data_IF_976370447586
#
_entry.id   IF_976370447586
#
_cell.length_a   1.000
_cell.length_b   1.000
_cell.length_c   1.000
_cell.angle_alpha   90.00
_cell.angle_beta   90.00
_cell.angle_gamma   90.00
#
_symmetry.space_group_name_H-M   'P 1'
#
loop_
_entity.id
_entity.type
_entity.pdbx_description
1 polymer ?
#
# COMPACT_ATOMS: atom_id res chain seq x y z
N UNK A 1 66.92 46.65 60.19
CA UNK A 1 66.14 47.36 60.69
C UNK A 1 64.79 47.20 59.66
N UNK A 2 63.86 46.80 61.09
CA UNK A 2 61.92 46.62 60.86
C UNK A 2 61.20 46.33 59.35
N UNK A 3 60.81 45.76 59.15
CA UNK A 3 59.49 45.09 59.70
C UNK A 3 58.53 44.11 59.08
N UNK A 4 58.54 42.80 59.45
CA UNK A 4 57.11 42.16 58.64
C UNK A 4 55.80 42.53 59.22
N UNK A 5 54.67 42.90 58.06
CA UNK A 5 53.60 41.54 58.38
C UNK A 5 52.81 41.34 56.96
N UNK A 6 52.81 39.84 56.98
CA UNK A 6 51.61 39.06 57.60
C UNK A 6 50.10 39.26 56.71
N UNK A 7 49.61 38.43 55.87
CA UNK A 7 48.59 38.12 55.71
C UNK A 7 47.85 38.29 54.11
N UNK A 8 47.22 37.79 53.66
CA UNK A 8 45.98 36.69 54.17
C UNK A 8 45.40 36.10 52.27
N UNK A 9 45.04 35.07 52.62
CA UNK A 9 44.65 33.85 51.91
C UNK A 9 43.20 33.77 51.46
N UNK A 10 42.86 32.90 49.90
CA UNK A 10 41.92 32.40 49.41
C UNK A 10 40.66 33.86 48.93
N UNK A 11 40.15 33.68 48.04
CA UNK A 11 38.70 33.16 47.70
C UNK A 11 39.00 33.04 45.93
N UNK A 12 38.96 32.40 45.25
CA UNK A 12 39.34 31.99 43.35
C UNK A 12 38.90 30.96 43.41
N UNK A 13 37.87 29.83 43.79
CA UNK A 13 38.04 28.57 43.13
C UNK A 13 36.91 28.39 44.36
N UNK A 14 35.75 29.00 43.87
CA UNK A 14 34.18 28.46 44.75
C UNK A 14 33.05 28.95 43.54
N UNK A 15 33.57 29.74 42.33
CA UNK A 15 32.69 29.90 41.05
C UNK A 15 32.87 29.14 40.34
N UNK A 16 33.71 28.18 39.78
CA UNK A 16 33.82 27.26 39.06
C UNK A 16 33.36 25.89 39.07
N UNK A 17 32.87 25.55 40.06
CA UNK A 17 32.28 24.23 40.26
C UNK A 17 30.40 24.61 40.54
N UNK A 18 30.07 26.21 40.51
CA UNK A 18 28.31 25.82 40.35
C UNK A 18 28.45 25.97 39.20
N UNK A 19 29.08 26.06 37.48
CA UNK A 19 28.70 26.51 36.90
C UNK A 19 28.95 24.86 35.84
N UNK A 20 29.41 23.69 36.38
CA UNK A 20 28.97 22.66 36.25
C UNK A 20 28.08 21.63 36.62
N UNK A 21 27.03 21.76 37.53
CA UNK A 21 26.32 21.20 37.79
C UNK A 21 24.79 21.68 37.34
N UNK A 22 24.74 22.31 36.11
CA UNK A 22 23.55 23.06 35.56
C UNK A 22 23.88 22.45 34.05
N UNK A 23 24.51 21.57 33.65
CA UNK A 23 24.59 20.55 32.31
C UNK A 23 23.98 19.34 32.45
N UNK A 24 23.30 18.89 33.84
CA UNK A 24 22.61 17.47 33.95
C UNK A 24 21.01 18.22 33.32
N UNK A 25 20.97 18.68 31.89
CA UNK A 25 20.14 18.81 31.42
C UNK A 25 18.60 17.59 31.37
N UNK A 26 17.82 17.68 32.37
CA UNK A 26 17.50 16.34 32.35
C UNK A 26 16.90 15.65 31.03
N UNK A 27 16.35 14.85 30.37
CA UNK A 27 16.48 14.11 30.00
C UNK A 27 14.52 14.35 29.84
N UNK A 28 14.02 14.94 29.61
CA UNK A 28 12.29 14.56 29.14
C UNK A 28 12.09 13.47 28.50
N UNK A 29 11.67 12.35 29.36
CA UNK A 29 11.20 10.94 28.51
C UNK A 29 10.37 11.50 26.94
N UNK A 30 10.55 11.02 26.33
CA UNK A 30 9.72 12.09 24.98
C UNK A 30 8.88 11.21 25.02
N UNK A 31 7.38 11.93 25.14
CA UNK A 31 5.92 11.92 25.44
C UNK A 31 5.57 11.36 24.34
N UNK A 32 5.22 9.82 24.37
CA UNK A 32 4.56 9.34 23.49
C UNK A 32 3.09 10.13 22.96
N UNK A 33 3.34 10.48 21.59
CA UNK A 33 1.93 11.54 21.54
C UNK A 33 0.86 10.61 21.46
N UNK A 34 -0.49 10.93 22.22
CA UNK A 34 -1.69 10.51 22.73
C UNK A 34 -2.18 10.84 21.33
N UNK A 35 -3.16 9.79 20.83
CA UNK A 35 -3.85 10.08 19.64
C UNK A 35 -5.27 10.34 19.96
N UNK A 36 -5.37 11.63 19.33
CA UNK A 36 -6.63 12.00 19.77
C UNK A 36 -8.13 11.02 20.11
N UNK A 37 -8.36 10.70 20.93
CA UNK A 37 -9.54 9.47 21.19
C UNK A 37 -10.65 9.98 20.71
N UNK A 38 -11.29 11.09 20.33
CA UNK A 38 -12.69 11.15 20.49
C UNK A 38 -12.76 10.63 18.86
N UNK A 39 -12.39 10.48 17.68
CA UNK A 39 -12.70 10.57 16.56
C UNK A 39 -13.03 8.59 16.18
N UNK A 40 -13.57 8.86 15.11
CA UNK A 40 -14.10 7.83 14.48
C UNK A 40 -13.00 7.17 13.62
N UNK A 41 -12.12 5.96 14.03
CA UNK A 41 -11.35 5.73 13.11
C UNK A 41 -11.63 4.94 11.70
N UNK A 42 -10.91 5.13 10.47
CA UNK A 42 -11.52 4.90 8.91
C UNK A 42 -10.06 4.14 8.88
N UNK A 43 -10.52 3.08 8.06
CA UNK A 43 -9.61 2.64 6.67
C UNK A 43 -9.03 2.90 5.73
N UNK A 44 -8.22 3.15 5.86
CA UNK A 44 -7.37 3.72 4.19
C UNK A 44 -6.89 3.25 3.38
N UNK A 45 -7.22 3.15 1.93
CA UNK A 45 -6.02 2.60 0.84
C UNK A 45 -5.35 3.75 -0.03
N UNK A 46 -4.16 4.10 -0.30
CA UNK A 46 -3.58 5.35 -0.74
C UNK A 46 -2.69 4.52 -0.88
N UNK A 47 -1.67 6.47 -1.81
CA UNK A 47 -0.22 6.67 -1.67
C UNK A 47 0.39 7.61 -0.78
N UNK A 48 1.86 7.39 0.35
CA UNK A 48 2.13 8.53 0.97
C UNK A 48 3.53 8.96 -0.33
N UNK A 49 3.38 9.84 0.10
CA UNK A 49 4.45 11.12 -0.65
C UNK A 49 5.44 11.98 0.60
N UNK A 50 6.82 12.41 0.20
CA UNK A 50 7.44 12.81 0.98
C UNK A 50 7.44 14.31 0.13
N UNK A 51 6.91 15.19 0.70
CA UNK A 51 7.30 16.47 -0.04
C UNK A 51 6.98 17.73 0.51
N UNK A 52 7.90 18.77 0.71
CA UNK A 52 8.16 19.88 1.77
C UNK A 52 8.54 19.42 2.94
N UNK A 53 9.25 18.29 3.33
CA UNK A 53 9.67 17.95 4.86
C UNK A 53 8.14 17.71 5.46
N UNK A 54 7.75 17.17 4.62
CA UNK A 54 6.19 16.65 5.10
C UNK A 54 5.52 15.46 4.54
N UNK A 55 5.39 14.24 5.46
CA UNK A 55 4.29 12.97 4.32
C UNK A 55 3.12 13.27 4.23
N UNK A 56 2.81 13.13 2.87
CA UNK A 56 1.37 13.18 2.46
C UNK A 56 0.30 12.06 2.09
N UNK A 57 -0.71 12.08 2.39
CA UNK A 57 -1.47 10.79 2.27
C UNK A 57 -1.88 11.15 1.03
N UNK A 58 -2.67 10.64 -0.13
CA UNK A 58 -3.39 10.95 -1.10
C UNK A 58 -4.53 9.20 -1.02
N UNK A 59 -6.07 8.96 -0.92
CA UNK A 59 -6.30 8.28 -0.72
C UNK A 59 -6.31 7.74 -2.62
N UNK A 60 -6.34 6.37 -2.58
CA UNK A 60 -6.71 5.62 -3.80
C UNK A 60 -7.67 6.52 -4.72
N UNK A 61 -7.60 7.22 -6.10
CA UNK A 61 -8.61 7.43 -6.57
C UNK A 61 -9.30 9.18 -6.44
N UNK A 62 -8.00 9.35 -5.24
CA UNK A 62 -8.71 10.73 -4.62
C UNK A 62 -8.00 11.90 -5.53
N UNK A 63 -8.07 13.28 -5.59
CA UNK A 63 -7.09 14.45 -6.30
C UNK A 63 -6.03 15.33 -5.13
N UNK A 64 -7.33 14.77 -3.88
CA UNK A 64 -6.81 15.67 -2.66
C UNK A 64 -5.74 14.98 -1.98
N UNK A 65 -4.49 15.63 -1.16
CA UNK A 65 -3.53 15.22 -0.14
C UNK A 65 -3.89 16.14 1.14
N UNK A 66 -3.64 14.69 2.11
CA UNK A 66 -3.83 15.29 3.31
C UNK A 66 -2.23 15.49 4.15
N UNK A 67 -1.75 16.44 4.96
CA UNK A 67 -0.42 15.91 5.50
C UNK A 67 -0.96 15.26 6.80
N UNK A 68 0.23 14.40 6.60
CA UNK A 68 -0.03 13.04 7.73
C UNK A 68 0.90 13.53 9.32
N UNK A 69 0.24 13.19 10.38
CA UNK A 69 0.18 13.45 11.82
C UNK A 69 0.88 11.82 12.30
N UNK A 70 1.89 11.01 12.47
CA UNK A 70 2.22 10.18 12.75
C UNK A 70 1.75 9.70 14.33
N UNK A 71 1.11 9.02 14.61
CA UNK A 71 0.50 8.52 15.71
C UNK A 71 0.72 6.75 16.31
N UNK A 72 1.26 6.22 14.78
CA UNK A 72 1.39 4.43 15.34
C UNK A 72 2.40 4.10 16.59
N UNK A 73 2.20 2.82 16.77
CA UNK A 73 3.52 2.36 17.37
C UNK A 73 4.56 2.72 17.29
N UNK A 74 5.62 3.59 18.32
CA UNK A 74 6.98 4.33 17.46
C UNK A 74 7.11 5.14 16.68
N UNK A 75 6.55 6.53 15.97
CA UNK A 75 6.42 6.76 14.96
C UNK A 75 7.02 6.56 13.76
N UNK A 76 6.84 5.22 13.54
CA UNK A 76 7.70 4.61 12.21
C UNK A 76 7.62 4.72 10.65
N UNK A 77 6.03 5.68 10.23
CA UNK A 77 5.81 5.60 8.79
C UNK A 77 6.99 6.56 8.18
N UNK A 78 7.34 7.38 8.78
CA UNK A 78 8.82 7.98 8.15
C UNK A 78 9.79 7.24 7.89
N UNK A 79 10.28 6.31 8.95
CA UNK A 79 11.30 5.71 8.87
C UNK A 79 11.07 4.31 7.76
N UNK A 80 10.19 3.84 7.51
CA UNK A 80 9.43 2.60 7.24
C UNK A 80 9.31 3.64 5.19
N UNK A 81 8.99 4.63 5.13
CA UNK A 81 9.16 4.98 3.99
C UNK A 81 10.30 5.57 3.48
N UNK A 82 10.97 6.28 4.46
CA UNK A 82 13.05 6.50 3.45
C UNK A 82 13.34 5.11 3.43
N UNK A 83 13.41 3.99 4.29
CA UNK A 83 13.49 2.92 3.82
C UNK A 83 13.30 1.87 2.77
N UNK A 84 12.09 2.07 1.86
CA UNK A 84 10.92 1.17 1.33
C UNK A 84 12.00 2.21 -0.31
N UNK A 85 11.57 3.84 0.02
CA UNK A 85 12.41 4.36 -1.16
C UNK A 85 13.32 5.05 -1.22
N UNK A 86 14.20 4.43 -0.46
CA UNK A 86 15.92 5.05 -0.16
C UNK A 86 15.96 6.35 -0.34
N UNK A 87 15.17 6.98 0.37
CA UNK A 87 14.45 8.32 0.68
C UNK A 87 14.57 9.15 -0.55
N UNK A 88 14.30 8.88 -1.52
CA UNK A 88 13.58 9.37 -3.04
C UNK A 88 11.91 10.20 -2.60
N UNK A 89 12.20 11.16 -3.46
CA UNK A 89 10.56 11.59 -3.03
C UNK A 89 9.47 10.84 -4.19
N UNK A 90 9.14 9.17 -3.98
CA UNK A 90 8.29 8.90 -4.77
C UNK A 90 7.20 8.01 -4.40
N UNK A 91 6.05 8.30 -5.24
CA UNK A 91 4.92 7.40 -4.23
C UNK A 91 5.13 6.03 -3.67
N UNK A 92 4.34 6.07 -2.72
CA UNK A 92 4.85 4.83 -1.71
C UNK A 92 3.39 3.95 -1.57
N UNK A 93 2.64 3.17 -2.28
CA UNK A 93 1.40 2.55 -1.51
C UNK A 93 1.37 2.32 -0.07
N UNK A 94 0.02 2.53 0.45
CA UNK A 94 0.22 2.10 2.10
C UNK A 94 -1.26 1.99 2.08
N UNK A 95 -1.45 1.52 3.02
CA UNK A 95 -3.04 0.85 4.04
C UNK A 95 -2.63 1.29 5.30
N UNK A 96 -3.67 1.74 5.97
CA UNK A 96 -3.49 2.26 7.29
C UNK A 96 -4.99 2.69 7.84
N UNK A 97 -4.83 2.91 9.29
CA UNK A 97 -5.40 3.25 10.22
C UNK A 97 -5.84 4.60 10.93
N UNK A 98 -7.03 5.41 10.67
CA UNK A 98 -6.53 6.88 11.21
C UNK A 98 -7.60 7.63 11.41
N UNK A 99 -7.92 8.85 11.48
CA UNK A 99 -8.47 9.94 11.56
C UNK A 99 -8.34 11.70 10.83
N UNK A 100 -9.20 11.97 10.31
CA UNK A 100 -8.90 13.27 10.42
C UNK A 100 -8.94 14.47 11.72
N UNK A 101 -8.36 14.92 11.80
CA UNK A 101 -8.27 16.06 13.18
C UNK A 101 -8.59 17.60 12.27
N UNK A 102 -9.88 17.95 12.70
CA UNK A 102 -10.07 19.47 12.43
C UNK A 102 -9.52 20.28 13.03
N UNK A 103 -8.99 20.26 14.26
CA UNK A 103 -8.26 21.16 15.05
C UNK A 103 -6.87 21.36 14.45
N UNK A 104 -6.21 20.32 13.61
CA UNK A 104 -4.89 20.69 13.37
C UNK A 104 -5.33 20.60 11.88
N UNK A 105 -6.52 21.42 11.55
CA UNK A 105 -6.21 21.89 9.99
C UNK A 105 -6.28 20.27 8.81
N UNK A 106 -7.40 20.11 9.27
CA UNK A 106 -7.06 18.34 8.17
C UNK A 106 -6.35 17.70 8.14
N UNK A 107 -5.55 17.57 9.72
CA UNK A 107 -4.30 16.55 9.49
C UNK A 107 -4.50 15.18 9.69
N UNK A 108 -4.39 14.25 8.96
CA UNK A 108 -4.24 12.57 8.93
C UNK A 108 -3.68 12.70 9.95
N UNK A 109 -4.36 11.97 11.28
CA UNK A 109 -3.80 11.40 12.04
C UNK A 109 -3.93 10.43 11.65
N UNK A 110 -2.59 9.50 12.17
CA UNK A 110 -2.31 7.93 11.66
C UNK A 110 -2.31 7.18 12.98
N UNK A 111 -2.97 6.21 13.18
CA UNK A 111 -2.84 5.57 14.53
C UNK A 111 -2.06 4.20 14.36
N UNK A 112 -2.41 3.21 12.96
CA UNK A 112 -1.74 1.91 12.56
C UNK A 112 -1.73 2.63 10.85
N UNK A 113 -0.06 1.94 10.96
CA UNK A 113 0.23 1.73 9.02
C UNK A 113 0.14 -0.13 9.27
N UNK A 114 -0.75 -0.67 8.13
CA UNK A 114 -1.40 -2.04 8.16
C UNK A 114 -0.47 -2.47 6.91
N UNK A 115 -0.24 -1.93 6.35
CA UNK A 115 0.28 -2.35 4.43
C UNK A 115 1.09 -1.09 4.39
N UNK A 116 2.50 -1.24 3.46
CA UNK A 116 2.76 -0.64 2.57
C UNK A 116 4.24 -1.72 2.43
N UNK A 117 4.05 -0.90 0.93
CA UNK A 117 5.19 -1.58 -0.80
C UNK A 117 4.43 -1.34 -1.90
N UNK A 118 4.99 -1.18 -2.66
CA UNK A 118 4.71 -0.80 -4.12
C UNK A 118 4.39 -0.20 -4.40
N UNK A 119 3.78 0.59 -5.80
CA UNK A 119 3.47 1.88 -5.94
C UNK A 119 2.43 2.27 -6.27
N UNK A 120 2.15 3.68 -6.83
CA UNK A 120 0.67 4.49 -6.64
C UNK A 120 -0.42 3.02 -7.89
N UNK A 121 0.05 2.33 -8.79
CA UNK A 121 -0.37 1.50 -9.45
C UNK A 121 -1.19 0.21 -8.72
N UNK A 122 -0.34 -0.09 -7.48
CA UNK A 122 -0.97 -0.73 -6.69
C UNK A 122 -2.51 -0.35 -6.00
N UNK A 123 -3.01 0.99 -6.31
CA UNK A 123 -4.44 1.29 -6.28
C UNK A 123 -5.41 0.78 -6.95
N UNK A 124 -4.60 0.06 -8.08
CA UNK A 124 -5.52 -0.80 -8.99
C UNK A 124 -5.53 -2.21 -8.67
N UNK A 125 -4.78 -2.44 -7.96
CA UNK A 125 -4.82 -4.00 -7.17
C UNK A 125 -5.70 -3.81 -6.00
N UNK A 126 -6.86 -4.21 -6.64
CA UNK A 126 -7.74 -4.80 -5.03
C UNK A 126 -8.37 -5.77 -4.99
N UNK A 127 -7.67 -6.80 -4.15
CA UNK A 127 -8.14 -8.40 -3.98
C UNK A 127 -9.50 -8.28 -4.20
N UNK A 128 -9.85 -7.84 -4.89
CA UNK A 128 -11.86 -8.35 -5.35
C UNK A 128 -12.01 -10.08 -4.95
N UNK A 129 -13.21 -10.14 -3.98
CA UNK A 129 -13.31 -11.73 -4.60
C UNK A 129 -12.04 -13.00 -3.77
N UNK A 130 -11.45 -12.01 -3.35
CA UNK A 130 -10.41 -13.20 -2.72
C UNK A 130 -10.93 -12.47 -0.80
N UNK A 131 -10.50 -13.63 -0.14
CA UNK A 131 -10.39 -13.51 1.24
C UNK A 131 -9.02 -12.89 1.70
N UNK A 132 -7.83 -13.35 0.75
CA UNK A 132 -6.03 -13.14 1.39
C UNK A 132 -5.68 -13.28 -0.27
N UNK A 133 -5.14 -12.62 0.07
CA UNK A 133 -3.65 -13.00 -1.13
C UNK A 133 -1.81 -12.95 -0.28
N UNK A 134 -1.57 -14.14 -0.39
CA UNK A 134 -0.58 -14.51 0.10
C UNK A 134 0.45 -14.69 -0.49
N UNK A 135 1.97 -14.38 -0.46
CA UNK A 135 3.17 -13.88 -1.12
C UNK A 135 4.33 -14.35 -0.33
N UNK A 136 5.03 -14.76 -1.05
CA UNK A 136 7.07 -14.01 -0.70
C UNK A 136 7.55 -14.14 -1.56
N UNK A 137 8.53 -13.03 -1.46
CA UNK A 137 9.80 -13.13 -2.34
C UNK A 137 10.99 -14.48 -2.22
N UNK A 138 10.80 -14.44 -1.44
CA UNK A 138 11.91 -15.91 -1.32
C UNK A 138 11.66 -17.47 -0.77
N UNK A 139 11.51 -18.42 -1.00
CA UNK A 139 11.24 -18.51 -2.76
C UNK A 139 10.02 -17.63 -3.22
N UNK A 140 9.86 -17.61 -4.29
CA UNK A 140 8.88 -17.03 -5.22
C UNK A 140 7.66 -17.57 -5.43
N UNK A 141 6.42 -17.15 -4.43
CA UNK A 141 5.04 -17.78 -4.87
C UNK A 141 4.56 -16.89 -4.47
N UNK A 142 2.91 -17.24 -5.23
CA UNK A 142 1.87 -16.59 -4.56
C UNK A 142 0.53 -17.27 -4.72
N UNK A 143 -0.15 -17.16 -3.62
CA UNK A 143 -1.45 -17.94 -3.25
C UNK A 143 -2.40 -17.29 -3.55
N UNK A 144 -3.72 -16.88 -4.27
CA UNK A 144 -5.06 -16.32 -4.35
C UNK A 144 -5.96 -17.35 -3.18
N UNK A 145 -6.69 -16.86 -2.22
CA UNK A 145 -7.22 -17.46 -1.63
C UNK A 145 -8.94 -17.12 -1.44
N UNK A 146 -9.65 -17.72 -2.30
CA UNK A 146 -11.00 -17.66 -2.08
C UNK A 146 -12.11 -18.22 -1.19
N UNK A 147 -13.14 -17.99 -0.78
CA UNK A 147 -14.09 -18.76 -0.03
C UNK A 147 -13.86 -20.36 -0.43
N UNK A 148 -13.89 -20.47 -2.07
CA UNK A 148 -14.37 -22.26 -2.25
C UNK A 148 -13.06 -22.54 -2.97
N UNK A 149 -12.02 -21.37 -3.02
CA UNK A 149 -10.67 -22.43 -4.10
C UNK A 149 -9.89 -21.62 -3.48
N UNK A 150 -8.38 -21.66 -3.90
CA UNK A 150 -7.10 -21.08 -4.14
C UNK A 150 -6.47 -21.84 -5.33
N UNK A 151 -5.99 -20.56 -5.48
CA UNK A 151 -4.88 -20.75 -6.34
C UNK A 151 -4.12 -20.13 -6.18
N UNK A 152 -2.39 -21.26 -6.42
CA UNK A 152 -1.32 -21.01 -6.19
C UNK A 152 -0.44 -21.59 -7.18
N UNK A 153 0.44 -20.03 -7.35
CA UNK A 153 1.59 -19.63 -8.36
C UNK A 153 2.78 -19.94 -7.78
N UNK A 154 3.65 -20.98 -8.08
CA UNK A 154 5.02 -21.12 -7.74
C UNK A 154 6.04 -21.12 -8.34
N UNK A 155 7.20 -20.89 -7.87
CA UNK A 155 8.47 -21.15 -9.04
C UNK A 155 9.32 -22.74 -8.56
N UNK A 156 8.52 -23.38 -7.79
CA UNK A 156 9.06 -24.67 -6.90
C UNK A 156 8.07 -25.21 -6.23
N UNK A 157 7.70 -26.39 -6.57
CA UNK A 157 7.56 -26.68 -8.09
C UNK A 157 6.94 -25.39 -8.95
N UNK A 158 7.62 -25.40 -10.51
CA UNK A 158 7.14 -24.36 -10.99
C UNK A 158 5.87 -24.79 -12.04
N UNK A 159 4.46 -23.51 -11.59
CA UNK A 159 3.78 -23.64 -12.12
C UNK A 159 2.47 -22.95 -11.65
N UNK A 160 0.82 -23.33 -11.84
CA UNK A 160 -0.40 -22.83 -11.40
C UNK A 160 -0.73 -23.99 -11.29
N UNK A 161 -1.61 -24.22 -10.02
CA UNK A 161 -2.12 -24.94 -9.39
C UNK A 161 -3.93 -24.44 -9.06
N UNK A 162 -4.55 -25.04 -8.67
CA UNK A 162 -5.83 -24.90 -8.50
C UNK A 162 -6.47 -25.83 -7.84
N UNK A 163 -7.18 -25.68 -6.55
CA UNK A 163 -7.77 -26.26 -5.22
C UNK A 163 -9.03 -25.75 -4.70
N UNK A 164 -9.87 -26.86 -4.81
CA UNK A 164 -11.14 -26.36 -3.85
C UNK A 164 -10.92 -26.55 -2.36
N UNK A 165 -10.95 -25.48 -1.50
CA UNK A 165 -10.57 -25.25 -0.52
C UNK A 165 -12.11 -24.83 0.88
N UNK A 166 -11.70 -25.31 1.51
CA UNK A 166 -12.74 -25.27 2.76
C UNK A 166 -11.83 -24.52 4.33
N UNK A 167 -12.72 -23.51 4.57
CA UNK A 167 -12.01 -22.40 5.44
C UNK A 167 -12.69 -23.16 6.97
N UNK A 168 -11.17 -23.09 7.92
CA UNK A 168 -11.24 -24.13 9.13
C UNK A 168 -10.75 -22.93 9.88
N UNK A 169 -11.43 -22.31 10.63
CA UNK A 169 -11.53 -21.52 11.73
C UNK A 169 -10.93 -21.94 13.33
N UNK A 170 -9.45 -21.71 13.34
CA UNK A 170 -9.07 -22.58 14.92
C UNK A 170 -8.38 -21.66 16.02
N UNK A 171 -9.08 -21.60 17.02
CA UNK A 171 -8.92 -20.63 18.37
C UNK A 171 -7.27 -21.13 18.57
N UNK A 172 -6.65 -20.30 18.80
CA UNK A 172 -4.95 -20.59 19.30
C UNK A 172 -5.21 -20.25 20.64
N UNK A 173 -5.87 -20.52 21.78
CA UNK A 173 -5.83 -20.63 23.08
C UNK A 173 -6.02 -22.39 23.56
N UNK A 174 -6.77 -22.76 22.27
CA UNK A 174 -6.59 -24.46 22.60
C UNK A 174 -5.76 -25.26 22.20
N UNK A 175 -4.87 -24.77 21.55
CA UNK A 175 -3.16 -25.54 21.25
C UNK A 175 -2.79 -26.32 22.14
N UNK A 176 -2.98 -27.52 22.24
CA UNK A 176 -1.92 -28.21 23.76
C UNK A 176 -1.00 -28.03 23.42
N UNK A 177 -0.55 -26.77 24.48
CA UNK A 177 0.95 -26.89 24.99
C UNK A 177 1.31 -28.20 25.08
N UNK A 178 2.62 -28.69 24.03
CA UNK A 178 3.30 -30.02 24.59
C UNK A 178 4.05 -29.63 26.12
N UNK A 179 3.46 -30.12 27.34
CA UNK A 179 3.79 -29.94 28.69
C UNK A 179 5.20 -30.36 28.46
N UNK A 180 6.44 -29.70 28.02
CA UNK A 180 8.04 -29.98 28.49
C UNK A 180 7.48 -30.03 29.90
N UNK A 181 8.12 -31.36 30.40
CA UNK A 181 8.16 -31.41 31.73
C UNK A 181 9.88 -31.54 31.95
N UNK A 182 9.44 -29.77 32.96
CA UNK A 182 10.76 -29.56 34.14
C UNK A 182 10.56 -30.02 34.98
N UNK A 183 11.15 -30.97 35.75
CA UNK A 183 10.88 -30.80 36.99
C UNK A 183 11.86 -30.00 37.34
N UNK A 184 11.39 -29.72 38.70
CA UNK A 184 11.33 -29.45 40.70
C UNK A 184 13.09 -28.02 40.61
N UNK A 185 12.50 -26.86 40.58
CA UNK A 185 13.38 -26.43 41.87
C UNK A 185 12.07 -25.22 42.65
N UNK A 186 12.45 -25.39 43.94
CA UNK A 186 11.64 -24.48 45.08
C UNK A 186 11.61 -23.02 45.30
N UNK A 187 10.15 -22.71 45.62
CA UNK A 187 10.61 -21.20 46.34
C UNK A 187 10.45 -19.68 45.59
N UNK A 188 9.80 -19.11 45.69
CA UNK A 188 9.33 -18.25 47.08
C UNK A 188 7.86 -17.51 46.94
N UNK A 189 7.36 -17.53 47.87
CA UNK A 189 6.18 -16.65 47.89
C UNK A 189 6.06 -15.16 47.70
N UNK A 190 5.94 -14.25 46.85
CA UNK A 190 5.25 -13.13 46.75
C UNK A 190 4.20 -12.65 46.05
N UNK A 191 2.99 -11.96 47.20
CA UNK A 191 1.74 -11.37 46.82
C UNK A 191 1.93 -10.29 46.36
N UNK A 192 1.20 -10.26 44.53
CA UNK A 192 1.48 -8.39 44.67
C UNK A 192 0.27 -8.51 43.40
N UNK A 193 -0.15 -7.54 43.55
CA UNK A 193 -1.51 -7.07 43.11
C UNK A 193 -1.98 -7.40 41.53
N UNK A 194 -3.55 -7.06 42.02
CA UNK A 194 -4.48 -7.85 41.16
C UNK A 194 -4.81 -6.79 39.84
N UNK A 195 -4.27 -6.73 38.89
CA UNK A 195 -3.92 -5.30 37.87
C UNK A 195 -4.93 -6.28 36.78
N UNK A 196 -5.65 -5.32 36.24
CA UNK A 196 -6.70 -5.46 35.08
C UNK A 196 -6.11 -6.06 33.74
N UNK A 197 -6.40 -7.63 33.83
CA UNK A 197 -6.28 -8.18 32.86
C UNK A 197 -7.29 -7.77 31.55
N UNK A 198 -6.58 -6.62 30.81
CA UNK A 198 -6.68 -6.12 29.57
C UNK A 198 -6.59 -7.46 28.63
N UNK A 199 -7.54 -8.09 28.33
CA UNK A 199 -7.82 -9.03 27.58
C UNK A 199 -7.05 -9.55 26.29
N UNK A 200 -5.76 -9.76 25.81
CA UNK A 200 -5.21 -9.58 24.42
C UNK A 200 -6.79 -10.13 23.80
N UNK A 201 -6.45 -9.45 22.54
CA UNK A 201 -7.81 -9.69 21.95
C UNK A 201 -7.34 -11.32 21.20
N UNK A 202 -8.21 -12.42 21.03
CA UNK A 202 -7.90 -13.92 21.13
C UNK A 202 -7.55 -13.65 19.18
N UNK A 203 -6.29 -14.30 18.86
CA UNK A 203 -5.65 -14.13 17.71
C UNK A 203 -6.07 -15.35 17.25
N UNK A 204 -7.01 -15.21 15.96
CA UNK A 204 -7.75 -16.41 15.43
C UNK A 204 -7.03 -16.58 14.17
N UNK A 205 -6.30 -17.86 14.32
CA UNK A 205 -6.06 -18.36 13.32
C UNK A 205 -6.60 -19.31 12.11
N UNK A 206 -6.97 -18.87 10.82
CA UNK A 206 -7.60 -19.15 9.78
C UNK A 206 -6.55 -20.01 9.12
N UNK A 207 -7.38 -21.14 8.72
CA UNK A 207 -6.77 -22.33 8.09
C UNK A 207 -7.68 -22.80 6.82
N UNK A 208 -6.80 -22.66 5.20
CA UNK A 208 -7.98 -23.61 4.65
C UNK A 208 -6.90 -24.30 3.80
N UNK A 209 -8.17 -25.60 4.00
CA UNK A 209 -7.35 -27.07 3.28
C UNK A 209 -8.15 -26.78 2.46
N UNK A 210 -7.54 -28.39 1.75
CA UNK A 210 -7.86 -28.79 0.21
C UNK A 210 -9.19 -29.91 0.94
N UNK A 211 -9.91 -29.80 0.09
CA UNK A 211 -11.43 -30.95 0.66
C UNK A 211 -11.40 -31.52 -0.02
N UNK A 212 -10.26 -32.65 -0.64
CA UNK A 212 -10.18 -33.72 -1.66
C UNK A 212 -9.19 -34.28 -1.07
N UNK A 213 -9.14 -35.91 -0.15
CA UNK A 213 -8.36 -36.24 1.29
C UNK A 213 -7.55 -36.38 0.08
N UNK A 214 -5.53 -36.23 -0.02
CA UNK A 214 -4.83 -36.38 -0.93
C UNK A 214 -3.71 -36.77 0.45
N UNK A 215 -2.55 -37.18 0.09
CA UNK A 215 -1.87 -37.54 0.75
C UNK A 215 -0.83 -36.03 1.47
N UNK A 216 -0.76 -35.53 0.67
CA UNK A 216 -0.23 -34.34 0.51
C UNK A 216 -0.52 -33.13 -0.03
N UNK A 217 -2.18 -32.57 0.98
CA UNK A 217 -3.05 -31.83 0.64
C UNK A 217 -2.94 -30.54 1.07
N UNK A 218 -3.05 -29.47 -0.11
CA UNK A 218 -2.97 -28.06 0.27
C UNK A 218 -3.30 -27.76 1.77
N UNK A 219 -2.43 -26.86 2.33
CA UNK A 219 -2.63 -26.45 3.29
C UNK A 219 -2.26 -24.89 3.52
N UNK A 220 -3.25 -23.65 3.60
CA UNK A 220 -2.92 -22.09 4.15
C UNK A 220 -3.28 -21.91 5.59
N UNK A 221 -2.30 -21.42 6.29
CA UNK A 221 -2.57 -21.19 7.35
C UNK A 221 -2.20 -19.46 7.37
N UNK A 222 -3.20 -18.60 7.81
CA UNK A 222 -3.19 -17.53 8.22
C UNK A 222 -3.30 -16.30 9.31
N UNK A 223 -2.19 -16.03 9.67
CA UNK A 223 -2.31 -15.63 11.28
C UNK A 223 -2.39 -13.90 11.44
N UNK A 224 -3.25 -13.52 12.08
CA UNK A 224 -3.30 -12.05 12.28
C UNK A 224 -1.89 -11.89 12.99
N UNK A 225 -0.97 -10.47 12.46
CA UNK A 225 0.06 -10.07 12.67
C UNK A 225 1.12 -9.52 11.55
N UNK A 226 1.63 -8.25 12.17
CA UNK A 226 2.44 -7.45 10.91
C UNK A 226 4.14 -8.64 10.65
N UNK A 227 3.57 -8.77 9.28
CA UNK A 227 5.20 -9.58 8.82
C UNK A 227 5.51 -8.77 7.57
N UNK A 228 7.13 -9.04 7.69
CA UNK A 228 7.69 -8.15 6.61
C UNK A 228 8.20 -8.90 5.75
N UNK A 229 8.39 -8.36 4.71
CA UNK A 229 8.75 -9.42 3.29
C UNK A 229 10.37 -9.20 3.72
N UNK A 230 11.17 -10.61 3.45
CA UNK A 230 12.36 -10.52 3.70
C UNK A 230 13.63 -9.61 2.72
N UNK A 231 12.71 -9.43 1.22
CA UNK A 231 13.50 -9.23 0.21
C UNK A 231 13.32 -8.02 -0.06
N UNK A 232 11.82 -7.64 -0.49
CA UNK A 232 11.60 -5.89 -0.36
C UNK A 232 11.26 -5.05 0.79
N UNK A 233 11.17 -5.63 1.79
CA UNK A 233 10.96 -4.81 2.85
C UNK A 233 9.40 -4.27 3.17
N UNK A 234 8.63 -4.89 2.22
CA UNK A 234 7.22 -4.27 2.55
C UNK A 234 6.63 -5.34 3.95
N UNK A 235 5.45 -4.28 4.21
CA UNK A 235 4.76 -4.73 5.26
C UNK A 235 3.52 -4.88 4.96
N UNK A 236 2.98 -6.04 5.57
CA UNK A 236 1.59 -6.52 5.63
C UNK A 236 0.78 -6.92 6.98
N UNK A 237 -0.76 -7.17 7.03
CA UNK A 237 -1.54 -7.22 7.93
C UNK A 237 -1.34 -8.78 9.22
N UNK A 238 -0.81 -9.69 8.01
CA UNK A 238 -0.80 -11.23 8.09
C UNK A 238 0.61 -11.96 8.18
N UNK A 239 0.83 -12.97 8.59
CA UNK A 239 1.79 -13.96 8.09
C UNK A 239 0.90 -15.01 7.93
N UNK A 240 1.98 -15.72 6.86
CA UNK A 240 1.22 -17.06 6.24
C UNK A 240 2.65 -18.18 6.74
N UNK A 241 1.77 -19.25 7.14
CA UNK A 241 2.70 -20.61 6.60
C UNK A 241 1.44 -21.63 5.48
N UNK A 242 2.17 -22.12 4.29
CA UNK A 242 1.75 -23.10 3.46
C UNK A 242 2.40 -24.29 3.19
N UNK A 243 1.69 -25.43 3.59
CA UNK A 243 2.04 -26.59 3.43
C UNK A 243 1.18 -27.23 1.46
N UNK A 244 2.61 -26.95 0.91
CA UNK A 244 2.31 -27.15 -0.61
C UNK A 244 3.55 -28.41 -1.18
N UNK A 245 2.57 -29.62 -1.61
CA UNK A 245 3.26 -30.89 -2.44
C UNK A 245 4.28 -31.37 -1.30
N UNK A 246 3.88 -31.25 0.39
CA UNK A 246 5.24 -31.32 1.69
C UNK A 246 6.11 -30.77 2.26
N UNK A 247 6.14 -29.43 1.27
CA UNK A 247 6.93 -28.64 2.02
C UNK A 247 6.34 -26.85 2.31
N UNK A 248 6.75 -26.77 3.29
CA UNK A 248 6.24 -25.62 3.76
C UNK A 248 7.10 -24.48 3.43
N UNK A 249 6.00 -23.28 2.79
CA UNK A 249 6.41 -22.19 2.31
C UNK A 249 5.58 -21.30 3.55
N UNK A 250 6.73 -20.49 3.64
CA UNK A 250 6.56 -18.62 4.37
C UNK A 250 5.89 -17.69 3.72
N UNK A 251 5.81 -16.26 4.25
CA UNK A 251 5.31 -15.21 3.42
C UNK A 251 4.33 -14.47 3.99
N UNK A 252 3.63 -13.24 3.88
CA UNK A 252 3.18 -12.15 4.14
C UNK A 252 1.83 -12.63 3.19
N UNK A 253 0.47 -11.91 3.82
CA UNK A 253 -0.77 -11.64 2.91
C UNK A 253 -1.21 -10.24 3.51
N UNK A 254 -2.07 -10.17 2.42
CA UNK A 254 -3.13 -9.00 2.57
C UNK A 254 -4.25 -9.35 2.34
N UNK A 255 -5.18 -8.92 3.21
CA UNK A 255 -6.71 -8.96 3.09
C UNK A 255 -7.36 -8.71 2.03
N UNK A 256 -8.57 -9.73 1.25
CA UNK A 256 -9.01 -9.10 0.27
C UNK A 256 -10.45 -8.66 1.15
N UNK A 257 -11.64 -8.36 -0.22
CA UNK A 257 -12.43 -8.01 -0.30
C UNK A 257 -13.49 -9.06 -0.84
N UNK A 258 -14.84 -9.31 0.62
CA UNK A 258 -15.51 -10.43 -0.14
C UNK A 258 -16.54 -10.06 -1.39
N UNK A 259 -16.74 -11.21 -2.79
CA UNK A 259 -17.64 -10.41 -4.06
C UNK A 259 -18.64 -9.67 -3.86
N UNK A 260 -19.53 -10.68 -2.31
CA UNK A 260 -21.00 -9.87 -2.39
C UNK A 260 -20.72 -8.58 -1.54
N UNK A 261 -19.88 -8.01 -0.91
CA UNK A 261 -19.64 -6.21 -0.12
C UNK A 261 -19.08 -5.58 -1.47
N UNK A 262 -18.92 -5.87 -2.81
CA UNK A 262 -18.02 -5.35 -4.10
C UNK A 262 -18.51 -4.89 -4.53
N UNK A 263 -20.17 -5.29 -4.71
CA UNK A 263 -20.66 -4.76 -6.08
C UNK A 263 -21.40 -3.41 -5.78
N UNK A 264 -21.91 -3.09 -4.38
CA UNK A 264 -22.75 -2.12 -3.78
C UNK A 264 -21.14 -1.07 -3.69
N UNK A 265 -21.81 0.40 -3.85
CA UNK A 265 -20.88 1.24 -3.61
C UNK A 265 -21.36 2.34 -4.47
N UNK A 266 -20.43 3.47 -4.82
CA UNK A 266 -20.63 4.83 -5.80
C UNK A 266 -19.91 4.25 -7.42
N UNK A 267 -20.27 4.64 -8.11
CA UNK A 267 -19.76 4.45 -9.36
C UNK A 267 -20.08 5.74 -10.57
N UNK A 268 -18.57 6.22 -10.40
CA UNK A 268 -18.84 7.08 -11.86
C UNK A 268 -18.40 7.07 -13.34
N UNK A 269 -19.01 7.81 -14.08
CA UNK A 269 -18.80 7.96 -15.47
C UNK A 269 -18.43 9.09 -15.81
N UNK A 270 -17.44 9.23 -16.08
CA UNK A 270 -16.77 10.55 -16.70
C UNK A 270 -16.28 10.35 -18.49
N UNK A 271 -16.55 10.95 -19.20
CA UNK A 271 -17.24 10.57 -20.79
C UNK A 271 -17.07 12.32 -21.27
N UNK A 272 -17.07 13.33 -20.12
CA UNK A 272 -17.04 14.82 -21.02
C UNK A 272 -17.02 15.68 -19.41
N UNK A 273 -15.91 16.35 -19.13
CA UNK A 273 -16.08 17.60 -18.07
C UNK A 273 -17.53 17.88 -18.08
N UNK A 274 -18.42 17.96 -18.83
CA UNK A 274 -19.87 18.77 -18.97
C UNK A 274 -21.09 17.94 -18.49
N UNK A 275 -20.62 16.61 -18.77
CA UNK A 275 -21.53 15.77 -18.30
C UNK A 275 -20.75 14.09 -17.04
N UNK A 276 -21.76 14.57 -16.04
CA UNK A 276 -20.93 13.57 -14.91
C UNK A 276 -22.36 12.94 -14.43
N UNK A 277 -22.32 11.29 -14.68
CA UNK A 277 -23.20 10.78 -13.83
C UNK A 277 -22.42 9.62 -13.09
N UNK A 278 -23.67 9.46 -11.81
CA UNK A 278 -22.74 8.80 -10.55
C UNK A 278 -24.24 7.74 -10.28
N UNK A 279 -23.46 6.20 -10.10
CA UNK A 279 -24.64 5.32 -9.87
C UNK A 279 -23.76 4.69 -8.58
N UNK A 280 -24.90 4.96 -7.71
CA UNK A 280 -25.24 3.79 -6.48
C UNK A 280 -25.67 2.97 -6.34
N UNK A 281 -25.24 1.80 -6.16
CA UNK A 281 -25.47 0.80 -5.92
C UNK A 281 -25.27 0.29 -4.32
N UNK A 282 -26.92 0.53 -3.92
CA UNK A 282 -26.84 -0.01 -2.00
C UNK A 282 -26.97 -1.69 -2.22
N UNK A 283 -26.22 -2.24 -0.84
CA UNK A 283 -26.45 -3.46 -0.46
C UNK A 283 -27.86 -3.80 -0.41
N UNK A 284 -28.61 -3.18 -0.28
CA UNK A 284 -30.41 -3.54 0.19
C UNK A 284 -30.61 -3.61 -1.42
N UNK A 285 -30.23 -4.15 -2.38
CA UNK A 285 -30.56 -4.26 -3.83
C UNK A 285 -31.24 -2.83 -4.25
N UNK A 286 -31.42 -1.59 -3.80
CA UNK A 286 -31.56 -0.04 -4.62
C UNK A 286 -30.34 0.26 -5.11
N UNK A 287 -31.00 1.04 -6.23
CA UNK A 287 -29.67 1.96 -7.13
C UNK A 287 -30.49 3.18 -7.23
N UNK A 288 -29.63 3.58 -7.60
CA UNK A 288 -29.92 5.69 -7.69
C UNK A 288 -28.61 5.81 -9.21
N UNK A 289 -29.14 6.13 -10.05
CA UNK A 289 -28.37 6.95 -10.88
C UNK A 289 -28.40 8.57 -11.16
N UNK A 290 -27.77 9.44 -10.64
CA UNK A 290 -27.38 10.83 -10.44
C UNK A 290 -27.01 11.27 -11.73
N UNK A 291 -27.43 12.20 -12.93
CA UNK A 291 -26.75 12.63 -13.69
C UNK A 291 -27.28 14.57 -13.54
N UNK A 292 -25.81 14.80 -14.61
CA UNK A 292 -25.85 16.64 -14.57
C UNK A 292 -26.32 16.50 -16.26
N UNK A 293 -27.42 17.17 -16.73
CA UNK A 293 -27.10 17.78 -17.73
C UNK A 293 -26.61 18.59 -18.05
N UNK A 294 -25.84 19.32 -19.27
CA UNK A 294 -25.19 20.12 -19.94
C UNK A 294 -26.38 21.49 -19.77
N UNK A 295 -27.45 21.57 -19.14
CA UNK A 295 -27.87 22.56 -18.34
C UNK A 295 -28.33 22.73 -17.22
N UNK A 296 -27.09 22.24 -16.47
CA UNK A 296 -27.13 22.14 -15.17
C UNK A 296 -28.29 21.44 -14.40
N UNK A 297 -29.36 21.23 -15.25
CA UNK A 297 -30.16 20.07 -14.28
C UNK A 297 -29.82 18.74 -14.17
N UNK A 298 -29.99 18.93 -12.38
CA UNK A 298 -29.69 16.91 -12.15
C UNK A 298 -30.98 16.10 -12.45
N UNK A 299 -30.81 14.88 -12.98
CA UNK A 299 -31.78 13.99 -13.26
C UNK A 299 -31.61 12.90 -12.18
N UNK A 300 -32.42 12.38 -11.39
CA UNK A 300 -32.70 11.63 -10.61
C UNK A 300 -33.00 9.98 -11.14
N UNK A 301 -32.86 9.13 -11.47
CA UNK A 301 -33.61 7.79 -11.53
C UNK A 301 -33.12 6.64 -10.74
N UNK A 302 -34.45 6.31 -10.07
CA UNK A 302 -34.38 5.01 -9.10
C UNK A 302 -34.80 4.00 -9.18
N UNK A 303 -33.79 2.45 -8.84
CA UNK A 303 -35.12 1.49 -9.13
C UNK A 303 -33.70 0.42 -7.94
N UNK A 304 -33.74 -0.98 -8.88
CA UNK A 304 -33.64 -2.23 -8.19
C UNK A 304 -32.50 -2.72 -8.83
N UNK A 305 -31.45 -3.36 -8.42
CA UNK A 305 -29.76 -4.27 -9.29
C UNK A 305 -30.21 -5.52 -8.62
N UNK A 306 -29.53 -6.59 -9.33
CA UNK A 306 -29.83 -7.99 -9.21
C UNK A 306 -28.44 -8.66 -9.99
N UNK A 307 -27.44 -8.76 -8.99
CA UNK A 307 -25.91 -9.78 -9.73
C UNK A 307 -26.87 -11.45 -10.38
N UNK A 308 -25.86 -11.67 -11.39
CA UNK A 308 -26.47 -12.68 -11.80
C UNK A 308 -25.08 -13.20 -12.19
N UNK A 309 -25.70 -14.56 -12.03
CA UNK A 309 -24.44 -15.75 -11.62
C UNK A 309 -23.55 -15.77 -12.92
N UNK A 310 -23.87 -15.44 -14.44
CA UNK A 310 -23.35 -15.02 -15.45
C UNK A 310 -22.40 -14.22 -14.79
N UNK A 311 -22.09 -13.51 -14.04
CA UNK A 311 -21.27 -12.20 -14.11
C UNK A 311 -21.49 -11.11 -14.25
N UNK A 312 -23.18 -10.53 -14.77
CA UNK A 312 -23.75 -9.86 -15.10
C UNK A 312 -24.76 -8.97 -14.47
N UNK A 313 -24.51 -7.86 -14.26
CA UNK A 313 -25.58 -6.70 -13.73
C UNK A 313 -26.90 -6.59 -14.04
N UNK A 314 -28.02 -6.75 -13.77
CA UNK A 314 -29.11 -5.98 -14.34
C UNK A 314 -29.80 -4.75 -13.28
N UNK A 315 -29.84 -3.75 -13.83
CA UNK A 315 -30.75 -2.46 -13.32
C UNK A 315 -32.07 -2.19 -13.79
N UNK A 316 -33.03 -2.31 -13.14
CA UNK A 316 -34.26 -1.78 -13.97
C UNK A 316 -34.60 -0.90 -12.59
N UNK A 317 -35.02 0.42 -13.94
CA UNK A 317 -34.95 1.48 -13.14
C UNK A 317 -36.42 2.48 -13.44
N UNK A 318 -36.57 3.53 -13.06
CA UNK A 318 -37.66 4.43 -13.42
C UNK A 318 -37.07 5.96 -13.65
N UNK A 319 -37.70 6.11 -14.39
CA UNK A 319 -37.34 7.68 -14.79
C UNK A 319 -37.99 9.02 -13.85
N UNK A 320 -38.09 10.08 -14.43
CA UNK A 320 -38.85 11.39 -13.32
C UNK A 320 -40.59 11.00 -13.79
N UNK A 321 -40.18 10.71 -14.99
CA UNK A 321 -42.04 10.56 -15.53
C UNK A 321 -42.81 9.16 -15.24
N UNK A 322 -42.01 8.08 -14.39
CA UNK A 322 -42.16 6.35 -14.44
C UNK A 322 -42.01 5.77 -14.74
N UNK A 323 -41.64 6.13 -16.08
CA UNK A 323 -41.20 5.38 -17.53
C UNK A 323 -40.10 4.34 -17.15
N UNK A 324 -40.56 2.83 -17.13
CA UNK A 324 -39.50 1.89 -16.68
C UNK A 324 -38.42 1.63 -17.56
N UNK A 325 -37.09 1.56 -17.70
CA UNK A 325 -35.91 1.19 -18.25
C UNK A 325 -34.95 -0.09 -17.68
N UNK A 326 -34.71 -0.64 -18.41
CA UNK A 326 -33.33 -1.76 -17.91
C UNK A 326 -32.09 -1.44 -17.99
N UNK A 327 -31.31 -1.24 -17.58
CA UNK A 327 -29.81 -1.37 -17.93
C UNK A 327 -28.94 -3.19 -17.68
N UNK A 328 -28.16 -3.38 -18.64
CA UNK A 328 -27.37 -4.46 -18.28
C UNK A 328 -26.12 -4.21 -18.37
N UNK A 329 -25.16 -4.30 -17.29
CA UNK A 329 -23.57 -4.03 -17.20
C UNK A 329 -22.73 -5.52 -17.12
N UNK A 330 -22.01 -5.98 -17.35
CA UNK A 330 -20.75 -6.99 -17.39
C UNK A 330 -19.76 -5.86 -15.97
N UNK A 331 -19.36 -6.73 -14.92
CA UNK A 331 -18.41 -6.00 -14.48
C UNK A 331 -17.21 -6.70 -14.79
N UNK A 332 -16.27 -5.56 -14.86
CA UNK A 332 -14.52 -5.89 -15.53
C UNK A 332 -13.78 -6.23 -13.88
N UNK A 333 -12.66 -6.72 -14.26
CA UNK A 333 -11.48 -7.10 -13.22
C UNK A 333 -11.03 -5.84 -12.51
N UNK A 334 -10.84 -4.86 -12.76
CA UNK A 334 -10.69 -3.42 -12.15
C UNK A 334 -11.80 -2.91 -11.30
N UNK A 335 -13.35 -3.65 -11.47
CA UNK A 335 -14.56 -3.18 -10.75
C UNK A 335 -15.49 -2.39 -11.33
N UNK A 336 -14.88 -1.86 -12.49
CA UNK A 336 -15.63 -0.65 -13.24
C UNK A 336 -16.73 -1.58 -13.65
N UNK A 337 -18.02 -1.55 -14.14
CA UNK A 337 -18.84 -1.79 -14.99
C UNK A 337 -19.09 -0.95 -16.23
N UNK A 338 -19.15 -1.86 -17.01
CA UNK A 338 -19.45 -1.96 -18.72
C UNK A 338 -20.45 -1.96 -19.02
N UNK A 339 -21.50 -1.28 -19.50
CA UNK A 339 -22.69 -0.91 -19.95
C UNK A 339 -22.99 -1.89 -21.37
N UNK A 340 -23.36 -2.75 -21.65
CA UNK A 340 -23.64 -3.77 -22.45
C UNK A 340 -25.00 -3.27 -22.90
N UNK A 341 -25.97 -3.28 -22.39
CA UNK A 341 -27.25 -2.55 -23.44
C UNK A 341 -27.99 -1.61 -22.59
N UNK A 342 -28.28 -0.88 -22.91
CA UNK A 342 -29.70 0.20 -22.39
C UNK A 342 -31.12 0.35 -23.29
N UNK A 343 -32.09 -0.06 -22.47
CA UNK A 343 -33.52 0.70 -23.21
C UNK A 343 -33.67 2.56 -23.28
N UNK A 344 -32.41 3.15 -22.93
CA UNK A 344 -32.36 4.59 -22.87
C UNK A 344 -31.43 5.06 -23.87
N UNK A 345 -31.70 6.08 -24.88
CA UNK A 345 -30.80 6.13 -25.52
C UNK A 345 -29.49 7.07 -25.50
N UNK A 346 -28.97 7.70 -24.38
CA UNK A 346 -28.06 8.42 -23.78
C UNK A 346 -27.09 7.88 -23.43
N UNK A 347 -27.12 6.51 -22.87
CA UNK A 347 -26.24 5.65 -22.68
C UNK A 347 -25.77 4.67 -23.62
N UNK A 348 -24.49 5.17 -24.30
CA UNK A 348 -23.85 4.65 -25.42
C UNK A 348 -23.40 3.06 -24.43
N UNK A 349 -23.89 1.89 -25.25
CA UNK A 349 -22.95 0.54 -25.10
C UNK A 349 -21.54 0.48 -25.09
N UNK A 350 -20.70 -0.16 -24.41
CA UNK A 350 -19.25 -0.11 -24.29
C UNK A 350 -18.69 1.42 -22.84
N UNK A 351 -19.62 2.08 -22.44
CA UNK A 351 -19.23 2.69 -21.64
C UNK A 351 -19.24 2.51 -20.32
N UNK A 352 -17.96 3.33 -19.31
CA UNK A 352 -17.17 2.04 -18.20
C UNK A 352 -17.48 3.10 -17.37
N UNK A 353 -17.77 2.51 -16.12
CA UNK A 353 -18.63 3.32 -14.65
C UNK A 353 -17.28 2.75 -14.36
N UNK A 354 -16.51 3.66 -13.44
CA UNK A 354 -15.67 3.23 -12.85
C UNK A 354 -16.10 3.44 -11.40
N UNK A 355 -15.65 2.66 -9.97
CA UNK A 355 -15.80 2.13 -8.82
C UNK A 355 -14.99 3.77 -8.29
N UNK A 356 -16.15 4.52 -7.89
CA UNK A 356 -15.81 5.96 -6.87
C UNK A 356 -15.72 5.39 -5.36
N UNK A 357 -13.93 5.01 -4.36
CA UNK A 357 -14.51 5.30 -2.97
C UNK A 357 -13.97 6.77 -2.76
N UNK A 358 -14.83 7.05 -2.18
CA UNK A 358 -15.05 8.43 -1.14
C UNK A 358 -14.14 8.06 -0.17
N UNK A 359 -12.89 8.51 -0.01
CA UNK A 359 -12.20 8.23 1.59
C UNK A 359 -12.97 8.59 2.61
N UNK A 360 -14.28 9.33 2.74
CA UNK A 360 -14.44 10.50 3.40
C UNK A 360 -14.34 11.58 4.32
N UNK A 361 -13.35 11.95 3.57
CA UNK A 361 -11.77 12.99 3.82
C UNK A 361 -12.58 14.10 3.76
N UNK A 362 -12.70 15.20 4.67
CA UNK A 362 -12.83 16.73 4.19
C UNK A 362 -11.42 17.26 4.63
N UNK A 363 -11.70 18.35 3.92
CA UNK A 363 -10.09 19.38 3.89
C UNK A 363 -8.90 19.14 3.08
N UNK A 364 -8.58 18.11 2.21
CA UNK A 364 -7.34 17.92 1.54
C UNK A 364 -7.03 19.45 0.44
N UNK A 365 -5.70 19.04 0.25
CA UNK A 365 -5.33 20.35 -0.33
C UNK A 365 -5.07 19.52 -1.76
N UNK A 366 -4.87 20.39 -2.77
CA UNK A 366 -3.97 19.72 -4.22
C UNK A 366 -2.22 20.11 -3.99
N UNK A 367 -1.55 19.09 -4.19
CA UNK A 367 -0.09 19.24 -4.31
C UNK A 367 0.04 19.57 -5.50
N UNK A 368 0.56 21.08 -5.50
CA UNK A 368 0.67 21.09 -6.39
C UNK A 368 2.52 20.45 -7.68
N UNK A 369 1.81 20.08 -8.66
CA UNK A 369 2.96 19.32 -9.26
C UNK A 369 4.30 20.33 -9.78
N UNK A 370 4.80 20.11 -9.03
CA UNK A 370 6.34 21.03 -9.16
C UNK A 370 6.89 20.31 -10.89
N UNK A 371 5.92 21.39 -11.74
CA UNK A 371 6.09 22.02 -12.91
C UNK A 371 8.04 22.68 -12.82
N UNK A 372 8.94 21.62 -13.68
CA UNK A 372 10.00 23.12 -13.78
C UNK A 372 9.67 24.26 -14.56
N UNK A 373 10.17 24.94 -14.33
CA UNK A 373 9.87 26.32 -15.36
C UNK A 373 9.76 26.84 -16.47
N UNK A 374 10.04 25.07 -17.42
CA UNK A 374 9.84 25.03 -18.92
C UNK A 374 8.50 24.03 -18.75
N UNK A 375 8.19 23.66 -18.37
CA UNK A 375 6.89 23.29 -18.52
C UNK A 375 6.60 21.70 -18.46
N UNK A 376 8.11 20.93 -18.72
CA UNK A 376 8.58 19.77 -18.32
C UNK A 376 8.15 18.95 -17.48
N UNK A 377 7.16 18.29 -17.42
CA UNK A 377 7.11 16.91 -15.83
C UNK A 377 8.03 16.18 -15.77
N UNK A 378 8.98 16.87 -14.53
CA UNK A 378 9.85 16.26 -13.73
C UNK A 378 9.53 14.81 -13.54
N UNK A 379 10.18 13.77 -14.75
CA UNK A 379 9.91 12.45 -13.93
C UNK A 379 11.36 12.51 -12.74
N UNK A 380 11.17 11.95 -11.76
CA UNK A 380 12.23 11.91 -10.91
C UNK A 380 13.53 11.58 -10.86
N UNK A 381 14.20 11.17 -12.09
CA UNK A 381 15.10 10.51 -12.39
C UNK A 381 16.46 11.64 -12.80
N UNK A 382 15.83 12.88 -13.16
CA UNK A 382 16.76 13.81 -14.00
C UNK A 382 17.17 15.08 -12.98
N UNK A 383 17.07 14.72 -11.43
CA UNK A 383 17.54 15.77 -10.76
C UNK A 383 19.02 15.62 -10.14
N UNK A 384 19.94 14.77 -10.35
CA UNK A 384 21.28 14.09 -10.36
C UNK A 384 22.66 15.06 -11.20
N UNK A 385 21.94 15.76 -12.39
CA UNK A 385 23.06 16.33 -13.23
C UNK A 385 23.34 17.21 -12.96
N UNK A 386 22.53 18.51 -11.99
CA UNK A 386 22.23 19.78 -12.44
C UNK A 386 23.24 20.31 -10.90
N UNK A 387 23.66 19.06 -9.96
CA UNK A 387 24.57 19.88 -9.17
C UNK A 387 26.27 19.86 -8.69
N UNK A 388 26.67 19.77 -9.75
CA UNK A 388 28.64 19.67 -10.05
C UNK A 388 28.81 20.76 -11.19
N UNK A 389 29.10 21.82 -11.12
CA UNK A 389 29.73 22.52 -12.04
C UNK A 389 30.53 23.85 -11.07
N UNK A 390 30.92 24.24 -10.25
CA UNK A 390 31.65 25.65 -9.75
C UNK A 390 33.37 24.95 -9.61
N UNK A 391 34.30 25.81 -10.63
CA UNK A 391 35.25 26.32 -10.67
C UNK A 391 36.21 25.41 -11.14
N UNK A 392 37.13 25.75 -12.18
CA UNK A 392 38.37 25.80 -12.78
C UNK A 392 38.36 26.50 -13.64
N UNK A 393 39.15 27.51 -14.07
CA UNK A 393 39.38 28.93 -14.67
C UNK A 393 40.76 28.59 -15.34
N UNK A 394 41.34 28.76 -16.33
CA UNK A 394 42.84 28.98 -17.51
C UNK A 394 43.97 27.45 -17.06
N UNK A 395 44.37 27.06 -18.10
CA UNK A 395 44.80 28.24 -19.17
C UNK A 395 45.66 26.81 -20.19
N UNK A 396 45.66 27.82 -21.38
CA UNK A 396 46.49 27.29 -22.62
C UNK A 396 46.57 26.03 -23.48
N UNK A 397 46.39 26.50 -24.83
CA UNK A 397 46.73 25.70 -25.54
C UNK A 397 48.09 24.97 -26.34
N UNK A 398 48.12 23.69 -26.71
CA UNK A 398 49.02 23.35 -27.67
C UNK A 398 49.19 22.30 -28.12
N UNK A 399 49.47 21.65 -29.60
CA UNK A 399 50.21 20.52 -29.57
C UNK A 399 49.13 19.11 -30.34
N UNK A 400 49.05 19.28 -32.21
CA UNK A 400 48.93 18.10 -33.03
C UNK A 400 49.78 16.43 -32.75
N UNK A 401 49.55 15.79 -33.01
CA UNK A 401 50.33 14.43 -34.27
C UNK A 401 49.04 13.40 -33.41
N UNK A 402 48.30 12.87 -35.06
CA UNK A 402 48.55 12.08 -36.34
C UNK A 402 49.99 11.02 -35.72
N UNK A 403 49.25 9.79 -36.52
CA UNK A 403 50.06 8.70 -37.18
C UNK A 403 49.99 7.25 -35.73
N UNK A 404 49.54 5.98 -36.33
CA UNK A 404 49.79 5.26 -37.27
C UNK A 404 49.39 3.98 -37.54
N UNK A 405 48.53 3.15 -38.16
CA UNK A 405 48.02 1.88 -38.75
C UNK A 405 49.27 1.14 -38.17
N UNK A 406 49.34 -0.23 -37.47
CA UNK A 406 49.77 -1.26 -38.08
C UNK A 406 48.89 -2.83 -37.40
N UNK A 407 48.26 -3.85 -38.37
CA UNK A 407 48.38 -4.86 -38.21
C UNK A 407 49.80 -5.90 -38.14
N UNK A 408 49.32 -7.12 -37.79
CA UNK A 408 50.37 -8.28 -38.13
C UNK A 408 49.77 -9.34 -37.14
N UNK A 409 49.73 -10.29 -38.27
CA UNK A 409 48.97 -11.58 -38.13
C UNK A 409 49.94 -12.82 -37.26
N UNK A 410 49.98 -13.71 -36.64
CA UNK A 410 50.80 -15.16 -36.83
C UNK A 410 50.30 -16.06 -36.07
N UNK A 411 49.48 -17.37 -36.12
CA UNK A 411 49.61 -18.77 -35.70
C UNK A 411 50.89 -19.53 -36.49
N UNK A 412 50.93 -20.18 -36.23
CA UNK A 412 50.03 -21.07 -35.03
C UNK A 412 50.96 -22.12 -34.59
N UNK A 413 50.41 -23.37 -33.46
CA UNK A 413 51.04 -24.61 -33.76
C UNK A 413 49.95 -25.51 -31.49
N UNK A 414 49.73 -26.07 -31.47
CA UNK A 414 49.29 -27.43 -31.11
C UNK A 414 50.08 -27.84 -29.88
N UNK A 415 49.40 -28.06 -28.78
CA UNK A 415 49.46 -29.51 -27.95
C UNK A 415 48.39 -29.35 -26.81
N UNK A 416 47.98 -30.71 -26.70
CA UNK A 416 47.34 -30.84 -25.25
C UNK A 416 47.12 -31.05 -24.20
N UNK A 417 46.36 -30.95 -23.09
CA UNK A 417 46.08 -31.19 -22.02
C UNK A 417 45.38 -30.53 -20.85
N UNK A 418 44.06 -31.70 -20.63
CA UNK A 418 43.04 -31.73 -20.17
C UNK A 418 43.21 -30.95 -18.68
N UNK A 419 42.05 -30.05 -18.56
CA UNK A 419 41.82 -29.88 -17.23
C UNK A 419 40.84 -28.84 -16.95
N UNK A 420 39.20 -29.48 -17.12
CA UNK A 420 37.91 -28.87 -16.93
C UNK A 420 37.62 -28.06 -15.80
N UNK A 421 37.73 -26.84 -15.46
CA UNK A 421 37.60 -25.80 -14.33
C UNK A 421 36.07 -25.49 -15.22
N UNK A 422 35.12 -25.52 -14.63
CA UNK A 422 34.16 -25.21 -15.15
C UNK A 422 34.13 -23.47 -14.00
N UNK A 423 34.54 -22.56 -14.94
CA UNK A 423 34.11 -20.79 -14.89
C UNK A 423 33.02 -20.73 -15.73
N UNK A 424 32.39 -20.27 -14.26
CA UNK A 424 30.71 -19.22 -14.78
C UNK A 424 31.07 -18.08 -14.99
N UNK A 425 31.43 -17.72 -16.70
CA UNK A 425 31.26 -16.64 -17.05
C UNK A 425 30.56 -16.53 -18.58
N UNK A 426 29.47 -16.70 -18.50
CA UNK A 426 28.80 -16.37 -19.73
C UNK A 426 27.28 -16.33 -19.33
N UNK A 427 27.12 -15.51 -19.25
CA UNK A 427 25.58 -14.82 -19.28
C UNK A 427 25.59 -13.29 -19.10
N UNK A 428 25.70 -12.72 -20.53
CA UNK A 428 25.64 -11.84 -21.06
C UNK A 428 25.05 -11.78 -22.10
N UNK A 429 24.15 -10.87 -22.09
CA UNK A 429 23.15 -10.17 -23.51
C UNK A 429 21.64 -11.37 -23.93
N UNK A 430 20.74 -11.50 -22.98
CA UNK A 430 19.51 -11.82 -23.35
C UNK A 430 18.89 -10.47 -22.99
N UNK A 431 18.71 -9.25 -23.51
CA UNK A 431 17.72 -8.29 -23.33
C UNK A 431 17.52 -8.34 -24.64
N UNK A 432 15.84 -7.70 -24.80
CA UNK A 432 14.96 -7.64 -25.97
C UNK A 432 14.00 -9.19 -26.41
N UNK A 433 13.26 -9.12 -25.11
CA UNK A 433 11.78 -9.68 -24.74
C UNK A 433 11.57 -8.66 -24.95
N UNK A 434 10.82 -7.65 -26.24
CA UNK A 434 10.08 -7.10 -25.76
C UNK A 434 8.44 -7.45 -25.48
N UNK A 435 8.78 -7.23 -23.92
CA UNK A 435 7.50 -7.65 -23.62
C UNK A 435 6.28 -6.23 -24.33
N UNK A 436 4.93 -6.88 -24.84
CA UNK A 436 4.11 -5.88 -25.18
C UNK A 436 3.51 -5.26 -24.12
N UNK A 437 3.76 -3.50 -24.27
CA UNK A 437 3.99 -2.54 -23.14
C UNK A 437 2.19 -2.62 -23.10
N UNK A 438 1.65 -3.54 -22.08
CA UNK A 438 0.09 -2.96 -21.75
C UNK A 438 -0.19 -1.82 -21.83
N UNK A 439 -0.94 -1.31 -22.73
CA UNK A 439 -1.46 -0.16 -22.62
C UNK A 439 -1.56 0.70 -21.36
N UNK A 440 -0.71 2.05 -20.37
CA UNK A 440 -1.01 2.13 -19.17
C UNK A 440 -2.31 2.52 -18.97
N UNK A 441 -3.14 2.09 -18.55
CA UNK A 441 -4.65 3.04 -18.63
C UNK A 441 -4.19 4.09 -17.13
N UNK A 442 -3.93 4.98 -17.16
CA UNK A 442 -3.75 5.85 -15.84
C UNK A 442 -5.06 6.45 -15.84
N UNK A 443 -5.66 5.73 -14.63
CA UNK A 443 -6.51 6.20 -14.46
C UNK A 443 -6.62 8.04 -13.58
N UNK A 444 -7.72 8.75 -14.40
CA UNK A 444 -7.21 10.22 -14.17
C UNK A 444 -8.46 10.18 -12.84
N UNK A 445 -7.64 10.92 -12.08
CA UNK A 445 -9.06 11.41 -10.50
C UNK A 445 -10.25 11.86 -10.73
N UNK A 446 -11.16 10.93 -10.12
CA UNK A 446 -12.33 11.54 -10.21
C UNK A 446 -12.63 13.27 -10.00
N UNK A 447 -12.83 13.73 -10.65
CA UNK A 447 -13.33 15.56 -10.97
C UNK A 447 -14.67 15.24 -10.25
N UNK A 448 -15.62 14.75 -9.79
CA UNK A 448 -16.97 14.86 -9.12
C UNK A 448 -17.55 16.46 -8.69
N UNK A 449 -18.29 17.04 -9.14
CA UNK A 449 -18.64 18.01 -8.54
C UNK A 449 -19.46 17.60 -7.57
N UNK A 450 -18.93 18.30 -6.00
CA UNK A 450 -19.41 18.42 -4.86
C UNK A 450 -20.96 18.46 -4.70
N UNK A 451 -21.27 19.34 -5.49
CA UNK A 451 -23.10 19.61 -5.21
C UNK A 451 -23.47 18.33 -5.83
N UNK A 452 -23.21 17.35 -6.83
CA UNK A 452 -23.75 15.94 -7.45
C UNK A 452 -23.44 15.39 -6.46
N UNK A 453 -22.06 15.00 -5.85
CA UNK A 453 -21.81 14.21 -4.77
C UNK A 453 -22.79 14.49 -3.43
N UNK A 454 -23.19 15.63 -3.07
CA UNK A 454 -24.36 16.11 -2.01
C UNK A 454 -25.77 15.56 -2.31
N UNK A 455 -26.17 15.75 -3.87
CA UNK A 455 -27.29 14.93 -4.22
C UNK A 455 -27.58 13.78 -4.08
N UNK A 456 -26.47 12.65 -4.13
CA UNK A 456 -26.43 11.45 -4.14
C UNK A 456 -26.37 11.08 -2.99
N UNK A 457 -25.68 11.62 -1.96
CA UNK A 457 -25.52 10.97 -0.80
C UNK A 457 -26.62 11.22 0.28
N UNK A 458 -27.81 12.57 -0.04
CA UNK A 458 -28.29 13.37 0.96
C UNK A 458 -30.02 12.46 0.72
N UNK A 459 -30.23 12.18 -0.91
CA UNK A 459 -31.25 11.10 -1.23
C UNK A 459 -31.19 10.13 -0.38
N UNK A 460 -31.71 10.10 1.25
CA UNK A 460 -32.22 8.62 1.56
C UNK A 460 -33.65 8.59 1.54
#
# INVERSE_FOLDING_TARGET
>A
MRLCPRYFVKVATSVMLVLMSVLIGACTPAHKKQFPQSQPLIELAGVLLFQGQQLWYQPCNERYWWPVADYSSGNEIMSVYQRLTSGESVELYAELTGSIDPAQNNVLAVKALKVVGGTKDTCNFRLEGLEFRAASSSPYWVADVASEMTIVKSINPLGKYTFFTEQLSVDLRNEPQLEIEMSDEKSSENSFEQDSFQQNPVQKKTVYRERTPVKQPLEISITPGRCIDDVNGSILAYSVEMLFFGQTYRGCARKGHSSSELISGLYWLQDNPESQQLLKLKSDKKVQLVRRAHTGKTLIERGTWQYLESGKLILSMRNQQQKEFVMLFRRELDNSLTLLTSSVDHLVKGRQFRRWHNAGLVGGRQLGVSTDRKGTLLTGTDSIKAAVSINSGASQKTGASEGTESSVNQQPSVSQGAALVINSSLIESVSHIKVPVVLDFQAKPANIDEQLLNEIMVSE
#
